data_IF_363674367038
#
_entry.id   IF_363674367038
#
_cell.length_a   1.000
_cell.length_b   1.000
_cell.length_c   1.000
_cell.angle_alpha   90.00
_cell.angle_beta   90.00
_cell.angle_gamma   90.00
#
_symmetry.space_group_name_H-M   'P 1'
#
loop_
_entity.id
_entity.type
_entity.pdbx_description
1 polymer ?
#
# COMPACT_ATOMS: atom_id res chain seq x y z
N UNK A 1 2.61 46.58 -34.21
CA UNK A 1 3.29 46.23 -32.98
C UNK A 1 1.88 45.76 -32.29
N UNK A 2 0.84 46.16 -31.94
CA UNK A 2 -0.41 45.59 -30.56
C UNK A 2 -0.74 44.15 -31.04
N UNK A 3 -0.65 43.80 -32.14
CA UNK A 3 -1.53 42.61 -32.88
C UNK A 3 -0.19 41.77 -32.47
N UNK A 4 1.27 41.55 -32.57
CA UNK A 4 2.04 41.06 -32.87
C UNK A 4 2.38 40.54 -31.04
N UNK A 5 2.13 41.61 -30.87
CA UNK A 5 2.87 41.42 -28.60
C UNK A 5 1.81 40.90 -27.94
N UNK A 6 0.50 40.83 -28.81
CA UNK A 6 -0.75 40.30 -28.42
C UNK A 6 -0.73 38.62 -28.47
N UNK A 7 -0.42 38.44 -29.36
CA UNK A 7 0.00 36.74 -30.11
C UNK A 7 0.79 36.07 -29.20
N UNK A 8 1.83 37.34 -28.96
CA UNK A 8 2.93 36.17 -28.02
C UNK A 8 2.76 36.34 -26.69
N UNK A 9 1.91 36.85 -26.12
CA UNK A 9 1.42 36.77 -24.48
C UNK A 9 0.57 35.41 -24.76
N UNK A 10 -0.79 35.42 -25.50
CA UNK A 10 -1.56 34.12 -25.75
C UNK A 10 -0.26 32.93 -25.57
N UNK A 11 0.13 33.07 -26.43
CA UNK A 11 1.22 32.00 -26.60
C UNK A 11 2.15 31.56 -25.39
N UNK A 12 2.12 32.28 -24.39
CA UNK A 12 3.00 32.42 -23.69
C UNK A 12 1.51 31.93 -22.22
N UNK A 13 0.45 32.26 -22.19
CA UNK A 13 -0.58 31.63 -21.31
C UNK A 13 -0.92 30.30 -21.72
N UNK A 14 -1.08 30.24 -22.77
CA UNK A 14 -1.34 28.57 -23.52
C UNK A 14 -0.20 27.42 -22.71
N UNK A 15 0.79 27.73 -22.85
CA UNK A 15 2.01 27.12 -22.25
C UNK A 15 1.99 26.72 -20.91
N UNK A 16 2.15 27.69 -20.15
CA UNK A 16 1.68 28.08 -18.76
C UNK A 16 0.25 27.00 -18.10
N UNK A 17 -0.02 27.52 -19.07
CA UNK A 17 -1.44 27.15 -18.78
C UNK A 17 -1.27 24.96 -18.79
N UNK A 18 -0.80 24.69 -19.81
CA UNK A 18 -0.43 23.40 -20.04
C UNK A 18 0.38 22.72 -18.77
N UNK A 19 1.58 23.24 -18.90
CA UNK A 19 2.64 23.28 -17.74
C UNK A 19 1.95 23.13 -16.23
N UNK A 20 1.02 23.38 -15.69
CA UNK A 20 0.25 23.15 -14.61
C UNK A 20 -0.84 22.15 -14.53
N UNK A 21 -1.49 22.16 -15.33
CA UNK A 21 -2.22 20.97 -15.92
C UNK A 21 -1.50 19.47 -15.90
N UNK A 22 -0.22 19.52 -16.29
CA UNK A 22 0.36 18.42 -16.01
C UNK A 22 1.28 18.15 -14.97
N UNK A 23 1.83 19.28 -14.23
CA UNK A 23 2.11 19.15 -12.88
C UNK A 23 1.05 18.90 -11.80
N UNK A 24 -0.06 19.12 -11.70
CA UNK A 24 -0.87 18.90 -11.06
C UNK A 24 -1.24 17.22 -11.21
N UNK A 25 -1.03 16.72 -12.52
CA UNK A 25 -1.73 14.91 -12.64
C UNK A 25 -0.52 14.48 -12.02
N UNK A 26 0.90 15.05 -12.35
CA UNK A 26 2.55 14.07 -12.20
C UNK A 26 2.45 14.64 -10.12
N UNK A 27 2.36 15.37 -9.60
CA UNK A 27 2.16 15.00 -8.38
C UNK A 27 0.98 14.12 -7.68
N UNK A 28 -0.30 14.15 -8.20
CA UNK A 28 -1.23 13.09 -7.79
C UNK A 28 -0.66 11.38 -8.36
N UNK A 29 0.14 12.07 -9.04
CA UNK A 29 0.76 10.38 -9.84
C UNK A 29 1.75 9.75 -8.57
N UNK A 30 2.43 10.64 -8.38
CA UNK A 30 3.82 10.64 -7.48
C UNK A 30 2.65 10.20 -5.90
N UNK A 31 2.07 11.53 -5.27
CA UNK A 31 1.76 11.03 -4.31
C UNK A 31 1.18 9.18 -4.02
N UNK A 32 0.29 8.89 -5.26
CA UNK A 32 -0.04 7.81 -5.36
C UNK A 32 0.89 6.76 -5.42
N UNK A 33 1.53 6.55 -5.94
CA UNK A 33 2.84 6.04 -5.84
C UNK A 33 3.49 5.76 -4.47
N UNK A 34 3.98 6.63 -3.81
CA UNK A 34 4.18 6.62 -2.63
C UNK A 34 3.47 5.98 -1.98
N UNK A 35 1.92 6.17 -1.31
CA UNK A 35 1.09 5.51 -0.96
C UNK A 35 1.48 4.38 -1.10
N UNK A 36 1.67 3.79 -2.75
CA UNK A 36 1.48 2.25 -2.82
C UNK A 36 3.56 1.65 -2.40
N UNK A 37 4.18 2.22 -2.43
CA UNK A 37 5.70 2.04 -2.13
C UNK A 37 5.15 1.83 -0.50
N UNK A 38 4.71 2.82 0.62
CA UNK A 38 4.35 2.72 1.87
C UNK A 38 4.04 1.59 1.93
N UNK A 39 2.14 1.23 1.12
CA UNK A 39 1.83 0.10 1.56
C UNK A 39 2.56 -1.48 1.37
N UNK A 40 3.23 -0.90 0.53
CA UNK A 40 4.44 -2.53 -0.06
C UNK A 40 5.55 -2.72 1.28
N UNK A 41 6.04 -2.03 1.50
CA UNK A 41 6.63 -1.98 3.16
C UNK A 41 6.03 -2.34 4.17
N UNK A 42 4.49 -1.41 4.58
CA UNK A 42 4.03 -2.33 5.65
C UNK A 42 3.54 -3.67 5.48
N UNK A 43 3.70 -3.88 4.51
CA UNK A 43 2.71 -5.73 4.19
C UNK A 43 4.68 -6.45 4.27
N UNK A 44 5.60 -5.87 3.84
CA UNK A 44 6.69 -6.57 4.50
C UNK A 44 7.52 -6.52 5.61
N UNK A 45 6.82 -5.81 6.50
CA UNK A 45 6.78 -5.49 8.07
C UNK A 45 5.94 -6.33 8.19
N UNK A 46 4.68 -6.67 8.17
CA UNK A 46 3.37 -7.70 8.45
C UNK A 46 4.42 -9.07 8.39
N UNK A 47 5.01 -9.18 7.17
CA UNK A 47 4.62 -10.54 6.78
C UNK A 47 6.64 -10.90 8.01
N UNK A 48 7.16 -10.49 7.97
CA UNK A 48 8.25 -10.31 8.36
C UNK A 48 8.01 -10.72 10.37
N UNK A 49 7.10 -9.93 10.61
CA UNK A 49 6.35 -9.95 12.30
C UNK A 49 5.63 -11.43 12.17
N UNK A 50 4.98 -11.98 11.09
CA UNK A 50 4.25 -12.98 11.22
C UNK A 50 5.35 -14.38 11.25
N UNK A 51 6.23 -13.97 10.63
CA UNK A 51 7.08 -14.94 10.41
C UNK A 51 7.87 -15.16 11.65
N UNK A 52 8.61 -14.28 12.45
CA UNK A 52 8.53 -14.13 13.63
C UNK A 52 7.71 -14.58 14.84
N UNK A 53 5.82 -14.56 14.78
CA UNK A 53 4.74 -15.35 15.71
C UNK A 53 5.17 -16.41 15.41
N UNK A 54 5.40 -17.32 14.02
CA UNK A 54 5.00 -18.69 13.36
C UNK A 54 6.54 -19.26 14.26
N UNK A 55 7.86 -18.66 14.47
CA UNK A 55 9.23 -19.33 15.20
C UNK A 55 9.08 -19.07 16.37
N UNK A 56 8.34 -18.06 17.09
CA UNK A 56 8.41 -18.03 18.71
C UNK A 56 7.13 -19.21 19.05
N UNK A 57 7.53 -19.49 20.21
CA UNK A 57 7.20 -20.69 20.88
C UNK A 57 5.89 -20.02 21.45
N UNK A 58 4.92 -21.31 21.70
CA UNK A 58 3.60 -20.76 22.09
C UNK A 58 3.43 -20.22 23.72
N UNK A 59 4.50 -21.19 24.38
CA UNK A 59 4.46 -20.54 25.94
C UNK A 59 5.48 -19.08 26.30
N UNK A 60 5.50 -18.60 25.06
CA UNK A 60 6.36 -17.20 24.99
C UNK A 60 5.13 -16.35 24.32
N UNK A 61 3.84 -16.41 24.43
CA UNK A 61 2.89 -15.70 23.03
C UNK A 61 2.82 -15.87 21.60
N UNK A 62 3.70 -16.89 21.05
CA UNK A 62 4.22 -16.76 19.63
C UNK A 62 3.12 -18.25 19.22
N UNK A 63 3.27 -18.59 17.51
CA UNK A 63 2.58 -19.43 17.47
C UNK A 63 2.94 -20.64 16.72
N UNK A 64 4.22 -21.27 17.84
CA UNK A 64 4.83 -22.17 18.25
C UNK A 64 4.46 -23.53 16.71
N UNK A 65 4.83 -22.88 15.44
CA UNK A 65 5.28 -23.58 13.46
C UNK A 65 3.83 -23.39 13.45
N UNK A 66 2.27 -22.54 13.94
CA UNK A 66 1.38 -22.10 13.09
C UNK A 66 1.09 -20.92 13.21
N UNK A 67 0.82 -20.24 11.94
CA UNK A 67 -0.30 -18.94 11.96
C UNK A 67 -1.59 -18.42 12.29
N UNK A 68 -2.31 -20.00 12.50
CA UNK A 68 -3.52 -19.78 12.92
C UNK A 68 -3.99 -19.04 14.47
N UNK A 69 -2.98 -18.91 14.98
CA UNK A 69 -3.35 -17.74 16.22
C UNK A 69 -3.36 -16.10 15.48
N UNK A 70 -3.37 -15.77 14.58
CA UNK A 70 -3.04 -14.63 13.80
C UNK A 70 -4.66 -14.80 13.16
N UNK A 71 -5.25 -13.59 13.81
CA UNK A 71 -7.10 -13.88 13.63
C UNK A 71 -6.92 -12.24 12.84
N UNK A 72 -6.53 -11.40 13.34
CA UNK A 72 -5.84 -10.26 13.03
C UNK A 72 -4.64 -9.21 12.64
N UNK A 73 -4.56 -8.71 11.69
CA UNK A 73 -3.32 -8.06 11.88
C UNK A 73 -3.79 -7.06 13.06
N UNK A 74 -3.79 -7.19 14.47
CA UNK A 74 -3.75 -6.05 15.16
C UNK A 74 -2.78 -7.07 16.49
N UNK A 75 -2.96 -8.33 15.78
CA UNK A 75 -2.46 -9.00 16.95
C UNK A 75 -0.78 -9.06 16.87
N UNK A 76 -0.02 -8.23 15.66
CA UNK A 76 0.70 -8.67 15.39
C UNK A 76 1.55 -7.32 15.22
N UNK A 77 1.15 -6.29 15.23
CA UNK A 77 0.89 -4.55 14.81
C UNK A 77 0.18 -3.86 15.71
N UNK A 78 -0.95 -3.90 16.45
CA UNK A 78 -1.74 -3.40 17.25
C UNK A 78 -2.51 -2.53 16.31
N UNK A 79 -3.42 -1.48 16.44
CA UNK A 79 -4.57 -1.00 15.45
C UNK A 79 -3.56 -0.09 14.29
N UNK A 80 -2.94 0.95 14.76
CA UNK A 80 -2.38 2.22 14.44
C UNK A 80 -1.63 1.65 13.26
N UNK A 81 -1.33 0.59 12.62
CA UNK A 81 -0.74 -0.15 11.79
C UNK A 81 -1.79 -0.94 11.01
N UNK A 82 -2.81 -1.61 11.80
CA UNK A 82 -3.85 -2.10 10.71
C UNK A 82 -4.87 -0.98 9.90
N UNK A 83 -4.45 0.21 10.49
CA UNK A 83 -5.11 1.32 9.43
C UNK A 83 -4.43 2.35 10.02
N UNK A 84 -3.58 3.06 8.52
CA UNK A 84 -3.05 4.06 8.51
C UNK A 84 -3.26 5.31 7.59
N UNK A 85 -3.38 6.50 6.65
CA UNK A 85 -3.29 7.01 6.07
C UNK A 85 -3.43 6.77 4.60
N UNK A 86 -2.41 5.62 4.49
CA UNK A 86 -2.49 4.93 3.00
C UNK A 86 -3.31 3.93 2.67
N UNK A 87 -3.17 3.22 4.16
CA UNK A 87 -4.36 2.08 3.72
C UNK A 87 -4.52 1.08 5.12
N UNK A 88 -5.63 0.33 4.71
CA UNK A 88 -5.97 -0.59 5.82
C UNK A 88 -5.78 -2.20 5.44
N UNK A 89 -5.34 -2.81 5.89
CA UNK A 89 -4.30 -3.93 6.35
C UNK A 89 -5.74 -5.31 7.20
N UNK A 90 -6.14 -5.91 6.29
CA UNK A 90 -6.59 -7.43 6.38
C UNK A 90 -6.07 -8.62 7.25
N UNK A 91 -6.73 -9.25 7.20
CA UNK A 91 -5.91 -10.89 7.28
C UNK A 91 -7.39 -11.62 6.37
N UNK A 92 -6.87 -11.87 4.98
CA UNK A 92 -7.80 -12.73 4.16
C UNK A 92 -7.99 -13.84 4.45
N UNK A 93 -8.95 -14.70 4.96
CA UNK A 93 -9.37 -15.81 5.06
C UNK A 93 -9.11 -16.66 6.30
N UNK A 94 -8.93 -17.71 6.42
CA UNK A 94 -8.49 -18.22 7.47
C UNK A 94 -6.86 -18.66 7.61
N UNK A 95 -6.01 -18.13 8.42
CA UNK A 95 -4.94 -18.41 8.41
C UNK A 95 -5.31 -19.74 8.74
N UNK A 96 -3.78 -21.01 8.19
CA UNK A 96 -3.24 -22.07 8.33
C UNK A 96 -2.36 -22.40 9.35
N UNK A 97 -1.70 -23.50 9.50
CA UNK A 97 -0.57 -23.11 10.41
C UNK A 97 0.57 -23.06 9.35
N UNK A 98 0.41 -23.17 8.05
CA UNK A 98 1.40 -23.14 7.37
C UNK A 98 1.40 -21.65 6.54
N UNK A 99 0.49 -21.06 6.35
CA UNK A 99 0.07 -19.71 5.18
C UNK A 99 -0.79 -18.98 5.83
N UNK A 100 -1.03 -17.75 5.90
CA UNK A 100 -1.19 -16.55 5.33
C UNK A 100 -1.05 -15.24 4.84
N UNK A 101 -2.41 -14.86 4.38
CA UNK A 101 -2.61 -13.62 3.76
C UNK A 101 -2.80 -12.65 4.25
N UNK A 102 -2.32 -11.62 4.05
CA UNK A 102 -2.24 -10.40 4.14
C UNK A 102 -2.67 -9.14 3.08
N UNK A 103 -3.80 -8.52 3.37
CA UNK A 103 -4.36 -7.85 2.25
C UNK A 103 -4.50 -6.33 2.88
N UNK A 104 -3.67 -5.32 2.42
CA UNK A 104 -3.65 -4.11 2.10
C UNK A 104 -4.83 -3.14 1.48
N UNK A 105 -5.46 -2.89 1.31
CA UNK A 105 -6.53 -1.90 0.95
C UNK A 105 -6.03 -0.04 0.68
N UNK A 106 -5.53 0.61 -0.29
CA UNK A 106 -5.00 1.67 -0.39
C UNK A 106 -6.07 2.79 0.19
N UNK A 107 -6.05 4.07 0.72
CA UNK A 107 -7.19 4.91 1.31
C UNK A 107 -7.55 5.92 0.21
N UNK A 108 -6.73 6.19 -0.92
CA UNK A 108 -6.64 6.78 -1.90
C UNK A 108 -6.95 6.34 -3.84
N UNK A 109 -8.11 6.55 -4.20
CA UNK A 109 -8.14 5.78 -5.63
C UNK A 109 -7.22 5.83 -6.65
N UNK A 110 -6.92 5.39 -7.20
CA UNK A 110 -5.97 4.90 -8.33
C UNK A 110 -6.53 5.11 -9.66
N UNK A 111 -5.69 5.89 -10.54
CA UNK A 111 -6.24 5.67 -12.05
C UNK A 111 -7.59 4.72 -12.09
N UNK A 112 -8.92 5.42 -12.04
CA UNK A 112 -10.05 4.58 -13.05
C UNK A 112 -11.08 4.10 -11.41
N UNK A 113 -10.60 4.72 -10.67
CA UNK A 113 -11.39 5.40 -9.26
C UNK A 113 -11.75 3.40 -8.37
N UNK A 114 -10.56 2.67 -8.65
CA UNK A 114 -10.51 2.04 -8.43
C UNK A 114 -9.51 1.71 -6.94
N UNK A 115 -9.66 0.94 -5.57
CA UNK A 115 -8.71 1.25 -4.56
C UNK A 115 -7.22 0.42 -4.99
N UNK A 116 -6.15 0.84 -4.99
CA UNK A 116 -4.96 -0.14 -5.61
C UNK A 116 -4.65 -1.27 -4.27
N UNK A 117 -5.22 -2.35 -4.52
CA UNK A 117 -5.29 -3.95 -3.29
C UNK A 117 -3.74 -4.38 -3.54
N UNK A 118 -3.38 -4.86 -2.63
CA UNK A 118 -1.53 -5.26 -2.47
C UNK A 118 -1.94 -6.20 -1.41
N UNK A 119 -1.83 -7.52 -1.85
CA UNK A 119 -1.47 -8.81 -1.21
C UNK A 119 -0.41 -9.99 -0.49
N UNK A 120 -0.27 -10.08 0.16
CA UNK A 120 1.24 -11.03 0.68
C UNK A 120 0.75 -12.01 1.36
N UNK A 121 1.20 -12.94 0.44
CA UNK A 121 1.07 -14.64 1.37
C UNK A 121 2.37 -14.68 2.16
N UNK A 122 2.14 -15.16 3.10
CA UNK A 122 3.45 -15.88 4.23
C UNK A 122 3.33 -16.95 4.39
N UNK A 123 4.65 -17.22 4.26
CA UNK A 123 5.07 -18.84 4.46
C UNK A 123 5.88 -18.69 5.58
N UNK A 124 6.31 -20.19 5.96
CA UNK A 124 7.20 -19.96 7.05
C UNK A 124 8.82 -19.69 7.13
N UNK A 125 9.00 -19.28 6.11
CA UNK A 125 10.58 -19.25 5.14
C UNK A 125 10.36 -18.23 4.32
N UNK A 126 9.13 -18.00 3.47
CA UNK A 126 8.98 -17.43 2.36
C UNK A 126 7.97 -16.31 2.57
N UNK A 127 8.06 -15.42 1.71
CA UNK A 127 6.80 -14.45 1.20
C UNK A 127 6.61 -14.02 -0.06
N UNK A 128 5.26 -13.79 -0.54
CA UNK A 128 4.78 -13.31 -2.40
C UNK A 128 3.97 -12.39 -1.81
N UNK A 129 4.04 -11.09 -2.69
CA UNK A 129 3.31 -10.13 -2.93
C UNK A 129 2.84 -10.04 -4.33
N UNK A 130 1.75 -9.97 -4.26
CA UNK A 130 0.68 -9.97 -5.52
C UNK A 130 0.09 -8.61 -5.55
N UNK A 131 0.07 -7.35 -6.27
CA UNK A 131 -0.52 -6.76 -6.95
C UNK A 131 -1.70 -6.82 -7.89
N UNK A 132 -2.70 -6.29 -6.77
CA UNK A 132 -4.35 -6.12 -8.13
C UNK A 132 -4.12 -4.69 -8.11
N UNK A 133 -4.08 -4.53 -9.38
CA UNK A 133 -4.37 -3.02 -10.61
C UNK A 133 -5.47 -3.09 -10.68
#
# INVERSE_FOLDING_TARGET
MGQQQLLLIILGVIIVGIAVAVGITMFQDNALSASRDAMTADLVNLASKAQQYYRKPASLGGGGNSFAGITAVTVLVGQAVATNDNATYSVDGTPSATSIVFVGTGATEGAGGVLPVHMVTVAPSTYTISQVE
#
